data_IF_714784661519
#
_entry.id   IF_714784661519
#
_cell.length_a   1.000
_cell.length_b   1.000
_cell.length_c   1.000
_cell.angle_alpha   90.00
_cell.angle_beta   90.00
_cell.angle_gamma   90.00
#
_symmetry.space_group_name_H-M   'P 1'
#
loop_
_entity.id
_entity.type
_entity.pdbx_description
1 polymer ?
#
# COMPACT_ATOMS: atom_id res chain seq x y z
N UNK A 1 -3.95 -8.35 -2.43
CA UNK A 1 -4.98 -9.03 -1.40
C UNK A 1 -6.17 -9.20 -2.17
N UNK A 2 -7.05 -8.94 -2.84
CA UNK A 2 -8.31 -9.40 -3.16
C UNK A 2 -8.25 -10.63 -4.13
N UNK A 3 -6.78 -10.70 -4.62
CA UNK A 3 -6.89 -12.25 -5.00
C UNK A 3 -6.74 -13.20 -4.30
N UNK A 4 -6.79 -13.52 -3.04
CA UNK A 4 -7.03 -14.33 -2.30
C UNK A 4 -8.63 -14.73 -2.11
N UNK A 5 -9.06 -15.36 -2.77
CA UNK A 5 -10.42 -15.41 -3.21
C UNK A 5 -10.91 -16.34 -2.06
N UNK A 6 -10.75 -17.18 -0.72
CA UNK A 6 -10.97 -17.86 0.00
C UNK A 6 -11.79 -16.26 1.65
N UNK A 7 -11.76 -15.10 1.18
CA UNK A 7 -12.03 -13.94 2.01
C UNK A 7 -12.63 -13.52 1.96
N UNK A 8 -13.54 -12.66 2.31
CA UNK A 8 -14.66 -11.62 2.09
C UNK A 8 -13.53 -10.42 2.39
N UNK A 9 -13.64 -9.54 1.42
CA UNK A 9 -12.95 -8.14 1.74
C UNK A 9 -14.45 -6.98 1.75
N UNK A 10 -14.21 -5.99 2.54
CA UNK A 10 -15.07 -4.55 2.72
C UNK A 10 -14.02 -3.54 2.33
N UNK A 11 -13.74 -2.53 1.67
CA UNK A 11 -13.14 -1.59 1.20
C UNK A 11 -13.97 0.02 1.84
N UNK A 12 -13.06 0.62 2.28
CA UNK A 12 -13.09 2.15 2.74
C UNK A 12 -13.81 2.85 0.68
N UNK A 13 -14.77 3.21 0.67
CA UNK A 13 -15.16 3.92 -0.70
C UNK A 13 -14.67 5.29 -0.42
N UNK A 14 -14.20 5.55 -1.50
CA UNK A 14 -14.08 6.82 -2.12
C UNK A 14 -14.46 7.52 -3.03
N UNK A 15 -15.78 6.89 -2.89
CA UNK A 15 -17.12 7.70 -3.67
C UNK A 15 -17.95 8.01 -2.48
N UNK A 16 -18.09 7.53 -1.31
CA UNK A 16 -18.70 8.21 -0.76
C UNK A 16 -17.70 8.91 0.36
N UNK A 17 -17.12 8.57 0.54
CA UNK A 17 -16.22 8.95 2.06
C UNK A 17 -15.25 9.85 1.41
N UNK A 18 -14.66 10.86 1.91
CA UNK A 18 -13.69 11.94 1.97
C UNK A 18 -12.39 11.60 2.59
N UNK A 19 -11.16 10.98 1.49
CA UNK A 19 -9.92 10.45 2.28
C UNK A 19 -9.05 11.07 2.83
N UNK A 20 -9.38 12.70 3.42
CA UNK A 20 -9.51 13.28 4.46
C UNK A 20 -9.25 12.58 5.90
N UNK A 21 -10.53 11.69 5.59
CA UNK A 21 -11.28 11.01 7.16
C UNK A 21 -10.45 9.39 7.48
N UNK A 22 -9.19 9.44 6.57
CA UNK A 22 -8.19 8.04 6.47
C UNK A 22 -6.97 8.77 7.85
N UNK A 23 -6.95 10.08 7.85
CA UNK A 23 -5.68 10.74 8.38
C UNK A 23 -4.18 10.53 7.22
N UNK A 24 -3.33 10.11 7.26
CA UNK A 24 -2.32 10.40 6.05
C UNK A 24 -2.71 9.88 5.08
N UNK A 25 -2.73 10.79 4.19
CA UNK A 25 -3.82 10.41 2.56
C UNK A 25 -2.28 10.06 1.98
N UNK A 26 -1.62 9.87 1.84
CA UNK A 26 0.12 8.96 1.41
C UNK A 26 0.67 8.31 2.16
N UNK A 27 0.72 6.75 1.76
CA UNK A 27 2.11 6.46 2.40
C UNK A 27 3.10 7.19 1.66
N UNK A 28 4.64 6.40 2.64
CA UNK A 28 5.56 7.60 2.09
C UNK A 28 6.31 6.23 0.82
N UNK A 29 6.29 6.78 -0.30
CA UNK A 29 7.00 5.82 -1.43
C UNK A 29 8.74 5.92 -1.00
N UNK A 30 8.85 4.23 -0.55
CA UNK A 30 10.32 4.10 -1.07
C UNK A 30 10.41 3.73 -2.47
N UNK A 31 11.72 4.75 -3.05
CA UNK A 31 11.64 4.64 -4.36
C UNK A 31 13.38 3.57 -4.61
N UNK A 32 12.84 2.34 -5.21
CA UNK A 32 13.93 1.63 -5.42
C UNK A 32 14.17 1.05 -6.83
N UNK A 33 15.69 0.52 -7.04
CA UNK A 33 16.48 0.09 -8.05
C UNK A 33 15.28 -0.81 -8.25
N UNK A 34 15.33 -1.04 -10.00
CA UNK A 34 14.57 -2.60 -10.62
C UNK A 34 15.66 -3.95 -10.60
N UNK A 35 14.67 -4.65 -10.53
CA UNK A 35 15.77 -6.15 -9.84
C UNK A 35 16.07 -6.42 -11.42
N UNK A 36 17.30 -7.01 -11.76
CA UNK A 36 17.74 -7.13 -13.41
C UNK A 36 17.09 -8.60 -13.77
N UNK A 37 17.03 -9.60 -12.80
CA UNK A 37 16.04 -11.05 -13.27
C UNK A 37 15.06 -11.44 -13.11
N UNK A 38 14.37 -10.01 -12.26
CA UNK A 38 12.59 -10.09 -12.07
C UNK A 38 12.27 -9.02 -12.03
N UNK A 39 11.39 -9.02 -13.16
CA UNK A 39 10.74 -7.82 -13.82
C UNK A 39 9.44 -6.71 -12.47
N UNK A 40 9.35 -7.86 -11.61
CA UNK A 40 8.26 -7.70 -10.75
C UNK A 40 8.59 -7.07 -9.18
N UNK A 41 10.01 -7.39 -9.34
CA UNK A 41 10.70 -7.37 -8.32
C UNK A 41 11.42 -6.08 -8.11
N UNK A 42 11.49 -5.73 -6.95
CA UNK A 42 12.87 -4.42 -6.52
C UNK A 42 13.79 -4.72 -5.51
N UNK A 43 14.97 -4.06 -5.78
CA UNK A 43 16.31 -4.42 -4.60
C UNK A 43 16.35 -3.26 -3.90
N UNK A 44 17.13 -2.38 -3.93
CA UNK A 44 17.82 -1.33 -2.82
C UNK A 44 17.24 -0.15 -3.16
N UNK A 45 17.22 0.59 -2.12
CA UNK A 45 16.30 1.84 -1.96
C UNK A 45 17.18 3.06 -2.66
N UNK A 46 16.77 3.82 -3.10
CA UNK A 46 17.30 4.90 -4.48
C UNK A 46 16.83 6.34 -4.42
N UNK A 47 17.50 6.90 -4.44
CA UNK A 47 17.37 8.34 -4.55
C UNK A 47 17.66 9.24 -5.56
N UNK A 48 17.59 8.76 -6.80
CA UNK A 48 18.29 9.05 -8.25
C UNK A 48 17.80 11.17 -8.45
N UNK A 49 19.12 11.77 -8.91
CA UNK A 49 18.50 12.94 -9.68
C UNK A 49 18.15 13.66 -10.92
N UNK A 50 17.15 13.68 -10.86
CA UNK A 50 16.22 13.84 -12.27
C UNK A 50 16.63 14.99 -12.71
N UNK A 51 17.10 15.30 -14.02
CA UNK A 51 17.20 16.45 -14.28
C UNK A 51 15.59 17.38 -14.74
N UNK A 52 15.54 18.56 -14.86
CA UNK A 52 14.76 19.38 -14.89
C UNK A 52 15.01 20.70 -15.67
N UNK A 53 14.51 21.47 -16.23
CA UNK A 53 14.74 23.07 -16.34
C UNK A 53 15.42 23.90 -15.55
N UNK A 54 16.58 23.97 -15.62
CA UNK A 54 17.44 24.67 -14.89
C UNK A 54 18.38 24.06 -13.49
N UNK A 55 18.25 22.78 -13.57
CA UNK A 55 18.92 21.43 -12.80
C UNK A 55 18.70 20.17 -12.34
N UNK A 56 19.19 19.93 -11.26
CA UNK A 56 18.66 18.27 -10.55
C UNK A 56 17.91 18.31 -9.87
N UNK A 57 17.00 17.39 -9.74
CA UNK A 57 15.82 17.31 -8.39
C UNK A 57 16.35 15.91 -7.79
N UNK A 58 16.60 15.61 -6.36
CA UNK A 58 16.40 14.34 -5.72
C UNK A 58 15.04 13.96 -6.44
N UNK A 59 14.71 12.81 -6.63
CA UNK A 59 13.80 12.18 -7.48
C UNK A 59 12.19 11.76 -6.14
N UNK A 60 12.96 11.62 -5.00
CA UNK A 60 12.27 11.72 -3.55
C UNK A 60 11.30 12.67 -3.24
N UNK A 61 11.72 13.96 -4.02
CA UNK A 61 11.24 15.27 -3.47
C UNK A 61 10.39 16.05 -4.46
N UNK A 62 10.52 15.36 -5.91
CA UNK A 62 9.94 15.42 -7.09
C UNK A 62 8.12 14.83 -6.63
N UNK A 63 8.44 13.17 -6.24
CA UNK A 63 7.56 12.39 -5.58
C UNK A 63 6.56 13.26 -4.61
N UNK A 64 7.04 13.62 -3.53
CA UNK A 64 6.62 14.58 -2.28
C UNK A 64 6.07 15.30 -2.96
N UNK A 65 6.59 16.54 -4.08
CA UNK A 65 6.08 17.80 -4.60
C UNK A 65 4.55 17.13 -5.15
N UNK A 66 4.67 16.22 -5.80
CA UNK A 66 3.38 15.89 -7.04
C UNK A 66 2.22 15.79 -5.83
N UNK A 67 2.45 14.34 -4.75
CA UNK A 67 1.82 14.11 -3.95
C UNK A 67 0.94 15.36 -3.17
N UNK A 68 1.74 15.77 -2.84
CA UNK A 68 1.37 17.57 -2.13
C UNK A 68 0.09 17.75 -2.97
N UNK A 69 0.61 18.34 -4.35
CA UNK A 69 -0.13 19.36 -5.39
C UNK A 69 -1.43 18.43 -5.51
N UNK A 70 -1.03 16.86 -5.51
CA UNK A 70 -2.33 15.84 -6.22
C UNK A 70 -3.48 16.15 -4.85
N UNK A 71 -3.20 15.99 -3.49
CA UNK A 71 -3.99 16.38 -2.12
C UNK A 71 -4.57 17.54 -2.54
N UNK A 72 -4.07 18.58 -2.77
CA UNK A 72 -4.23 20.62 -2.96
C UNK A 72 -5.51 20.44 -3.64
N UNK A 73 -5.05 19.54 -5.24
CA UNK A 73 -6.18 19.70 -6.23
C UNK A 73 -7.42 18.99 -5.80
N UNK A 74 -7.26 17.63 -5.04
CA UNK A 74 -8.36 16.95 -4.96
C UNK A 74 -9.22 18.03 -3.75
N UNK A 75 -8.77 18.60 -2.78
CA UNK A 75 -9.82 19.18 -2.15
C UNK A 75 -10.15 20.57 -2.71
N UNK A 76 -9.28 21.32 -3.45
CA UNK A 76 -9.95 22.16 -4.35
C UNK A 76 -11.12 21.78 -5.71
N UNK A 77 -10.94 20.82 -6.01
CA UNK A 77 -12.30 20.32 -6.72
C UNK A 77 -13.66 19.79 -5.94
N UNK A 78 -13.25 19.41 -4.58
CA UNK A 78 -14.16 19.31 -3.14
C UNK A 78 -14.89 20.39 -3.75
N UNK A 79 -14.43 21.72 -2.73
CA UNK A 79 -14.57 23.05 -2.17
C UNK A 79 -15.38 23.70 -3.70
N UNK A 80 -15.17 23.27 -4.61
CA UNK A 80 -15.41 24.43 -6.57
C UNK A 80 -17.22 23.41 -6.54
N UNK A 81 -17.10 22.20 -5.33
CA UNK A 81 -18.39 21.05 -5.72
C UNK A 81 -18.13 20.37 -6.48
N UNK A 82 -16.88 19.71 -6.89
CA UNK A 82 -17.04 18.45 -7.83
C UNK A 82 -17.17 16.80 -7.50
N UNK A 83 -18.17 16.22 -7.66
CA UNK A 83 -18.60 14.93 -6.96
C UNK A 83 -17.20 13.93 -6.62
N UNK A 84 -17.71 13.22 -5.35
CA UNK A 84 -16.11 12.53 -4.45
C UNK A 84 -15.62 11.41 -5.95
N UNK A 85 -16.93 11.21 -6.25
CA UNK A 85 -16.73 10.10 -7.38
C UNK A 85 -15.82 10.74 -8.96
N UNK A 86 -15.33 11.83 -9.38
CA UNK A 86 -14.72 12.66 -10.44
C UNK A 86 -13.69 13.06 -9.54
N UNK A 87 -13.77 14.17 -8.39
CA UNK A 87 -12.31 14.16 -7.57
C UNK A 87 -11.52 13.26 -7.23
N UNK A 88 -11.77 12.23 -6.80
CA UNK A 88 -11.20 11.16 -6.47
C UNK A 88 -10.09 11.08 -8.16
N UNK A 89 -10.26 10.94 -9.39
CA UNK A 89 -9.69 10.24 -10.24
C UNK A 89 -8.11 11.29 -10.41
N UNK A 90 -7.79 12.40 -9.26
CA UNK A 90 -6.35 13.19 -9.48
C UNK A 90 -5.70 12.70 -8.34
N UNK A 91 -5.91 11.27 -7.52
CA UNK A 91 -5.76 10.97 -6.25
C UNK A 91 -4.52 9.73 -7.26
N UNK A 92 -3.39 9.78 -7.01
CA UNK A 92 -2.17 8.78 -7.21
C UNK A 92 -2.49 7.41 -6.30
N UNK A 93 -2.05 6.33 -7.05
CA UNK A 93 -2.04 5.07 -6.55
C UNK A 93 -1.48 4.44 -4.97
N UNK A 94 -0.42 5.85 -4.70
CA UNK A 94 0.13 5.66 -3.16
C UNK A 94 -0.99 6.06 -2.64
N UNK A 95 -2.64 6.33 -2.52
CA UNK A 95 -3.54 6.80 -1.70
C UNK A 95 -3.84 5.65 -1.09
N UNK A 96 -3.83 6.24 0.44
CA UNK A 96 -4.38 5.29 1.79
C UNK A 96 -5.43 4.38 1.72
N UNK A 97 -6.05 3.28 1.91
CA UNK A 97 -7.44 2.72 1.53
C UNK A 97 -7.35 1.91 3.33
N UNK A 98 -8.57 1.82 3.80
CA UNK A 98 -9.11 0.79 4.86
C UNK A 98 -9.44 -0.57 4.14
N UNK A 99 -9.00 -1.48 4.83
CA UNK A 99 -9.85 -2.57 4.26
C UNK A 99 -9.67 -4.15 5.35
N UNK A 100 -11.29 -3.96 5.68
CA UNK A 100 -11.54 -5.44 6.21
C UNK A 100 -11.09 -6.58 6.04
N UNK A 101 -10.34 -7.56 6.30
CA UNK A 101 -10.46 -8.55 5.03
C UNK A 101 -10.56 -10.10 6.55
N UNK A 102 -11.62 -10.69 6.00
CA UNK A 102 -12.71 -11.89 7.02
C UNK A 102 -12.23 -12.89 6.37
N UNK A 103 -11.73 -14.45 6.40
CA UNK A 103 -11.08 -15.33 6.27
C UNK A 103 -11.14 -16.51 7.23
N UNK A 104 -11.18 -17.75 7.28
CA UNK A 104 -11.00 -18.76 7.93
C UNK A 104 -9.62 -19.21 8.61
N UNK A 105 -9.37 -19.64 10.06
CA UNK A 105 -7.66 -20.07 9.87
C UNK A 105 -6.65 -20.18 9.12
N UNK A 106 -6.99 -21.30 8.02
CA UNK A 106 -7.24 -22.10 7.35
C UNK A 106 -6.35 -20.69 6.10
N UNK A 107 -7.57 -20.19 5.35
CA UNK A 107 -7.23 -18.80 4.46
C UNK A 107 -6.47 -17.81 5.00
N UNK A 108 -6.23 -18.07 6.39
CA UNK A 108 -5.36 -16.99 6.88
C UNK A 108 -3.88 -17.74 6.76
N UNK A 109 -3.57 -18.62 7.12
CA UNK A 109 -2.79 -20.11 7.18
C UNK A 109 -1.64 -19.47 6.14
N UNK A 110 -2.50 -19.65 4.72
CA UNK A 110 -2.12 -19.83 3.36
C UNK A 110 -1.83 -18.36 2.84
N UNK A 111 -2.52 -17.45 3.91
CA UNK A 111 -2.24 -16.20 3.26
C UNK A 111 -0.84 -15.68 3.80
N UNK A 112 -0.22 -15.83 4.59
CA UNK A 112 1.05 -15.93 5.07
C UNK A 112 2.01 -16.45 4.84
N UNK A 113 1.89 -17.74 4.10
CA UNK A 113 2.58 -18.78 3.50
C UNK A 113 2.91 -17.76 1.94
N UNK A 114 2.17 -17.58 1.15
CA UNK A 114 2.13 -17.14 0.03
C UNK A 114 2.67 -15.12 0.29
N UNK A 115 2.45 -14.60 1.05
CA UNK A 115 2.93 -13.16 1.25
C UNK A 115 4.03 -13.01 2.36
N UNK A 116 4.27 -13.67 3.33
CA UNK A 116 5.48 -13.58 3.99
C UNK A 116 6.93 -14.47 3.23
N UNK A 117 7.13 -14.14 1.87
CA UNK A 117 7.84 -14.72 1.31
C UNK A 117 8.56 -13.84 0.97
N UNK A 118 9.45 -13.71 0.44
CA UNK A 118 11.19 -13.05 0.20
C UNK A 118 10.63 -12.78 -1.06
N UNK A 119 9.89 -13.43 -1.81
CA UNK A 119 9.84 -13.25 -3.54
C UNK A 119 8.06 -11.88 -3.80
N UNK A 120 7.53 -12.22 -2.61
CA UNK A 120 6.29 -11.09 -2.36
C UNK A 120 6.48 -9.55 -2.66
N UNK A 121 5.90 -8.82 -2.74
CA UNK A 121 6.07 -7.44 -3.10
C UNK A 121 6.32 -7.01 -1.78
N UNK A 122 7.19 -6.19 -1.10
CA UNK A 122 7.72 -5.77 -0.03
C UNK A 122 6.54 -5.10 1.16
N UNK A 123 5.75 -3.83 0.17
CA UNK A 123 4.40 -3.33 1.31
C UNK A 123 3.93 -5.02 1.56
N UNK A 124 3.19 -5.85 0.60
CA UNK A 124 2.52 -6.88 1.07
C UNK A 124 3.57 -8.02 2.05
N UNK A 125 4.46 -8.07 1.89
CA UNK A 125 5.49 -8.67 3.35
C UNK A 125 5.08 -7.91 4.63
N UNK A 126 5.48 -6.67 4.51
CA UNK A 126 5.37 -5.55 5.64
C UNK A 126 3.97 -6.47 6.28
N UNK A 127 3.05 -6.01 5.72
CA UNK A 127 1.41 -6.56 6.38
C UNK A 127 1.35 -8.31 6.23
N UNK A 128 2.14 -8.38 6.20
CA UNK A 128 2.06 -10.07 6.08
C UNK A 128 2.98 -10.62 7.27
N UNK A 129 4.07 -9.97 7.29
CA UNK A 129 4.80 -9.64 8.94
C UNK A 129 3.96 -8.99 10.00
N UNK A 130 3.51 -7.88 9.98
CA UNK A 130 2.68 -7.74 11.24
C UNK A 130 1.21 -8.71 11.56
N UNK A 131 0.35 -9.16 10.21
CA UNK A 131 -0.34 -9.95 10.28
C UNK A 131 0.10 -11.31 11.18
N UNK A 132 1.02 -11.92 10.92
CA UNK A 132 1.70 -13.08 11.21
C UNK A 132 2.25 -13.01 13.00
N UNK A 133 2.56 -11.76 13.55
CA UNK A 133 3.01 -11.50 15.06
C UNK A 133 1.51 -11.69 15.36
N UNK A 134 0.63 -10.68 15.11
CA UNK A 134 -1.30 -10.94 15.45
C UNK A 134 -1.43 -12.40 15.83
N UNK A 135 -1.06 -13.02 14.85
CA UNK A 135 -1.33 -14.71 14.39
C UNK A 135 -0.68 -15.52 15.54
N UNK A 136 0.51 -15.50 16.03
CA UNK A 136 1.33 -16.05 16.67
C UNK A 136 0.71 -15.70 18.28
N UNK A 137 0.25 -14.62 18.25
CA UNK A 137 -0.52 -14.23 19.49
C UNK A 137 -1.64 -14.87 19.65
N UNK A 138 -2.63 -15.09 18.73
CA UNK A 138 -3.81 -15.40 19.38
C UNK A 138 -3.66 -16.86 18.71
N UNK A 139 -3.03 -17.31 18.13
CA UNK A 139 -3.03 -18.81 18.03
C UNK A 139 -1.64 -19.64 18.24
N UNK A 140 -1.29 -19.58 19.75
CA UNK A 140 -0.06 -20.37 19.72
C UNK A 140 0.01 -21.56 19.55
N UNK A 141 -1.04 -22.24 19.63
CA UNK A 141 -0.85 -23.89 19.11
C UNK A 141 -0.92 -23.97 17.89
N UNK A 142 -0.92 -23.46 17.37
CA UNK A 142 -1.31 -23.19 16.06
C UNK A 142 0.01 -23.01 15.46
N UNK A 143 0.31 -22.14 15.33
CA UNK A 143 1.65 -21.47 15.07
C UNK A 143 3.29 -22.25 15.28
N UNK A 144 2.96 -22.90 16.50
CA UNK A 144 4.07 -23.54 16.95
C UNK A 144 4.04 -25.25 16.34
N UNK A 145 2.78 -25.81 16.02
CA UNK A 145 2.55 -26.63 14.70
C UNK A 145 2.43 -26.37 13.64
N UNK A 146 3.38 -25.05 13.07
CA UNK A 146 3.48 -24.71 11.74
C UNK A 146 4.99 -23.49 11.61
N UNK A 147 5.87 -23.67 12.87
CA UNK A 147 6.94 -23.14 12.68
C UNK A 147 7.31 -22.09 12.90
N UNK A 148 5.76 -21.23 13.28
CA UNK A 148 6.19 -19.70 13.06
C UNK A 148 6.59 -19.51 14.64
N UNK A 149 7.62 -18.84 14.19
CA UNK A 149 8.41 -18.24 15.49
C UNK A 149 8.41 -16.38 15.78
#
# INVERSE_FOLDING_TARGET
>A
LIRHRSFAFQEFSQRYQDVNHLGDIFEPIELRSQCEDNRQSSVEIINPSIKVEGGYIPAQDMVGGFLNQAHKLYNQLLEAGVARETARMVLPLSTTTKIHMTGSIRSWIHFLELRDDEHAQKEIQTVAKAIKRIFISEFPIISKGLNYE
#
